data_IF_275697973188
#
_entry.id   IF_275697973188
#
_cell.length_a   1.000
_cell.length_b   1.000
_cell.length_c   1.000
_cell.angle_alpha   90.00
_cell.angle_beta   90.00
_cell.angle_gamma   90.00
#
_symmetry.space_group_name_H-M   'P 1'
#
loop_
_entity.id
_entity.type
_entity.pdbx_description
1 polymer ?
#
# COMPACT_ATOMS: atom_id res chain seq x y z
N UNK A 1 13.57 15.92 -11.86
CA UNK A 1 14.90 16.06 -12.72
C UNK A 1 15.33 17.38 -12.93
N UNK A 2 14.82 17.73 -14.34
CA UNK A 2 15.37 19.10 -14.56
C UNK A 2 15.29 20.47 -13.98
N UNK A 3 14.36 20.32 -13.12
CA UNK A 3 14.31 21.43 -12.22
C UNK A 3 15.79 21.61 -11.44
N UNK A 4 16.62 20.56 -11.30
CA UNK A 4 17.72 20.48 -10.28
C UNK A 4 18.97 21.06 -10.87
N UNK A 5 18.93 20.91 -12.05
CA UNK A 5 20.17 21.34 -12.95
C UNK A 5 19.99 22.84 -13.12
N UNK A 6 19.27 23.69 -12.97
CA UNK A 6 19.56 24.75 -13.14
C UNK A 6 19.83 25.95 -12.36
N UNK A 7 20.55 25.53 -10.92
CA UNK A 7 20.32 26.25 -9.83
C UNK A 7 21.76 26.37 -8.66
N UNK A 8 22.92 25.65 -9.52
CA UNK A 8 24.03 25.56 -8.84
C UNK A 8 25.13 25.95 -10.05
N UNK A 9 25.69 27.30 -10.07
CA UNK A 9 27.28 27.89 -10.09
C UNK A 9 27.53 27.99 -11.39
N UNK A 10 28.57 29.12 -11.88
CA UNK A 10 29.24 28.85 -13.20
C UNK A 10 28.91 28.66 -14.33
N UNK A 11 28.59 29.39 -15.10
CA UNK A 11 28.82 29.66 -16.89
C UNK A 11 27.66 28.81 -17.47
N UNK A 12 26.53 29.39 -17.80
CA UNK A 12 25.05 29.09 -18.48
C UNK A 12 25.78 27.83 -19.87
N UNK A 13 26.53 28.28 -20.66
CA UNK A 13 26.87 27.07 -21.78
C UNK A 13 27.27 25.80 -21.27
N UNK A 14 28.25 25.80 -20.04
CA UNK A 14 28.61 24.75 -19.59
C UNK A 14 27.49 23.76 -18.94
N UNK A 15 26.68 24.32 -18.27
CA UNK A 15 25.88 23.92 -17.64
C UNK A 15 24.57 23.25 -18.67
N UNK A 16 24.30 24.02 -20.23
CA UNK A 16 23.36 23.44 -21.32
C UNK A 16 24.45 22.46 -21.94
N UNK A 17 26.16 22.12 -21.94
CA UNK A 17 26.14 21.03 -22.49
C UNK A 17 26.33 19.89 -21.34
N UNK A 18 26.79 20.30 -20.67
CA UNK A 18 26.64 19.03 -19.40
C UNK A 18 25.18 18.53 -19.24
N UNK A 19 24.07 19.31 -19.05
CA UNK A 19 22.36 18.44 -19.18
C UNK A 19 22.65 18.21 -20.55
N UNK A 20 22.88 18.80 -21.75
CA UNK A 20 22.66 17.56 -22.95
C UNK A 20 23.42 16.33 -22.96
N UNK A 21 24.79 16.62 -22.03
CA UNK A 21 25.96 15.31 -22.03
C UNK A 21 24.75 14.05 -21.05
N UNK A 22 24.06 14.87 -19.87
CA UNK A 22 23.66 13.50 -19.06
C UNK A 22 22.50 13.03 -19.35
N UNK A 23 21.72 13.87 -20.64
CA UNK A 23 20.36 13.52 -21.29
C UNK A 23 20.98 12.38 -22.72
N UNK A 24 21.88 12.58 -23.26
CA UNK A 24 22.32 11.92 -24.48
C UNK A 24 23.09 10.44 -23.09
N UNK A 25 23.59 10.17 -22.67
CA UNK A 25 23.49 9.12 -21.60
C UNK A 25 22.65 8.39 -21.07
N UNK A 26 21.67 8.93 -20.73
CA UNK A 26 20.17 8.30 -19.98
C UNK A 26 19.74 8.25 -20.87
N UNK A 27 19.48 8.64 -22.81
CA UNK A 27 18.65 8.00 -23.84
C UNK A 27 20.16 6.64 -24.18
N UNK A 28 20.96 6.94 -24.24
CA UNK A 28 21.80 5.64 -23.96
C UNK A 28 21.56 4.69 -23.14
N UNK A 29 21.83 4.83 -22.09
CA UNK A 29 21.05 3.42 -20.84
C UNK A 29 19.75 3.53 -21.42
N UNK A 30 18.54 4.32 -21.38
CA UNK A 30 17.60 3.51 -22.01
C UNK A 30 17.45 3.06 -23.11
N UNK A 31 18.18 2.83 -24.70
CA UNK A 31 18.44 2.19 -25.12
C UNK A 31 19.18 0.78 -25.12
N UNK A 32 19.81 0.31 -24.31
CA UNK A 32 20.44 -0.51 -23.36
C UNK A 32 19.47 -1.08 -22.77
N UNK A 33 18.66 -0.80 -22.13
CA UNK A 33 17.21 -0.95 -21.60
C UNK A 33 16.78 -2.11 -22.09
N UNK A 34 15.80 -1.44 -23.46
CA UNK A 34 14.37 -1.56 -23.43
C UNK A 34 15.28 -2.37 -24.96
N UNK A 35 16.33 -2.83 -25.30
CA UNK A 35 16.82 -3.75 -26.49
C UNK A 35 16.23 -4.97 -26.12
N UNK A 36 15.93 -5.54 -25.60
CA UNK A 36 15.66 -7.32 -25.37
C UNK A 36 15.58 -7.65 -26.42
N UNK A 37 16.57 -8.10 -27.17
CA UNK A 37 16.45 -8.92 -28.55
C UNK A 37 17.87 -9.79 -28.24
N UNK A 38 18.49 -10.11 -26.88
CA UNK A 38 19.57 -11.21 -26.70
C UNK A 38 18.87 -12.47 -26.68
N UNK A 39 19.07 -13.53 -27.51
CA UNK A 39 18.69 -14.73 -27.61
C UNK A 39 19.60 -15.52 -26.76
N UNK A 40 20.55 -15.43 -25.67
CA UNK A 40 21.23 -15.97 -24.94
C UNK A 40 21.98 -15.03 -23.71
N UNK A 41 22.81 -16.14 -23.03
CA UNK A 41 22.93 -15.13 -21.32
C UNK A 41 24.59 -14.36 -22.00
N UNK A 42 24.92 -14.99 -22.67
CA UNK A 42 26.08 -14.02 -23.18
C UNK A 42 26.00 -12.50 -23.61
N UNK A 43 25.18 -12.64 -24.38
CA UNK A 43 24.61 -11.13 -24.88
C UNK A 43 24.12 -10.49 -23.93
N UNK A 44 23.38 -10.83 -23.42
CA UNK A 44 22.49 -10.10 -22.16
C UNK A 44 23.26 -10.30 -20.64
N UNK A 45 25.12 -10.65 -20.71
CA UNK A 45 26.03 -10.44 -19.88
C UNK A 45 26.56 -8.82 -20.61
N UNK A 46 26.71 -8.80 -21.53
CA UNK A 46 26.96 -7.69 -22.16
C UNK A 46 26.11 -6.52 -22.18
N UNK A 47 25.08 -6.59 -22.69
CA UNK A 47 24.63 -5.71 -22.09
C UNK A 47 24.38 -5.02 -20.94
N UNK A 48 24.28 -6.07 -19.82
CA UNK A 48 24.06 -5.48 -18.36
C UNK A 48 25.87 -4.53 -18.11
N UNK A 49 26.73 -5.14 -18.63
CA UNK A 49 28.31 -4.54 -18.39
C UNK A 49 28.35 -3.69 -19.05
N UNK A 50 27.69 -2.87 -20.38
CA UNK A 50 27.35 -1.70 -20.78
C UNK A 50 26.62 -0.70 -20.28
N UNK A 51 25.19 -1.42 -19.05
CA UNK A 51 24.31 -0.61 -18.73
C UNK A 51 25.49 -0.01 -17.30
N UNK A 52 26.28 -1.14 -16.96
CA UNK A 52 26.73 -0.20 -15.72
C UNK A 52 27.78 0.87 -16.30
N UNK A 53 28.41 0.75 -17.04
CA UNK A 53 29.54 1.27 -17.60
C UNK A 53 28.87 2.49 -17.74
N UNK A 54 27.53 3.00 -18.70
CA UNK A 54 26.98 4.13 -18.55
C UNK A 54 26.30 4.61 -16.96
N UNK A 55 25.98 3.80 -16.34
CA UNK A 55 25.91 3.91 -14.97
C UNK A 55 26.90 4.89 -13.99
N UNK A 56 28.11 4.61 -14.18
CA UNK A 56 29.31 4.83 -13.73
C UNK A 56 29.79 6.07 -14.37
N UNK A 57 29.10 5.84 -15.69
CA UNK A 57 29.91 7.50 -16.01
C UNK A 57 28.49 8.75 -15.93
N UNK A 58 27.33 8.58 -15.29
CA UNK A 58 26.12 9.38 -15.30
C UNK A 58 26.83 9.64 -13.67
N UNK A 59 27.00 8.91 -12.81
CA UNK A 59 27.15 8.78 -11.75
C UNK A 59 28.69 10.17 -11.55
N UNK A 60 28.88 9.70 -11.90
CA UNK A 60 30.49 10.24 -11.94
C UNK A 60 30.45 12.16 -12.65
N UNK A 61 29.20 12.14 -13.68
CA UNK A 61 29.19 13.32 -13.71
C UNK A 61 27.64 13.91 -13.03
N UNK A 62 27.21 13.37 -12.30
CA UNK A 62 26.25 14.02 -11.39
C UNK A 62 27.12 14.13 -9.70
N UNK A 63 27.75 13.43 -9.57
CA UNK A 63 28.76 14.09 -8.51
C UNK A 63 29.96 15.27 -8.69
N UNK A 64 30.32 15.69 -9.93
CA UNK A 64 30.58 16.36 -10.36
C UNK A 64 29.72 17.84 -9.98
N UNK A 65 28.28 17.91 -10.31
CA UNK A 65 27.67 18.84 -10.22
C UNK A 65 26.75 18.83 -9.06
N UNK A 66 26.79 17.94 -8.05
CA UNK A 66 26.61 17.69 -6.59
C UNK A 66 27.21 16.78 -5.92
N UNK A 67 27.99 17.53 -4.79
CA UNK A 67 28.29 16.70 -3.67
C UNK A 67 27.72 16.03 -2.65
N UNK A 68 27.12 15.23 -2.66
CA UNK A 68 26.26 14.72 -1.70
C UNK A 68 26.36 13.01 -1.56
N UNK A 69 26.55 12.51 0.01
CA UNK A 69 26.82 11.90 0.68
C UNK A 69 26.57 10.26 -0.41
N UNK A 70 24.81 10.59 -0.25
CA UNK A 70 24.06 9.46 -0.88
C UNK A 70 24.55 9.03 -2.08
N UNK A 71 25.35 9.86 -3.20
CA UNK A 71 25.63 9.55 -4.11
C UNK A 71 27.09 8.83 -4.27
N UNK A 72 27.82 9.27 -3.10
CA UNK A 72 29.00 8.27 -2.54
C UNK A 72 28.74 7.08 -2.34
N UNK A 73 27.59 6.72 -1.58
CA UNK A 73 26.80 5.71 -0.97
C UNK A 73 27.01 4.87 -2.26
N UNK A 74 25.85 4.87 -2.99
CA UNK A 74 25.39 4.53 -4.60
C UNK A 74 26.56 3.94 -5.25
N UNK A 75 27.84 4.51 -5.48
CA UNK A 75 28.77 4.72 -6.09
C UNK A 75 29.32 3.48 -5.48
N UNK A 76 29.45 3.60 -4.05
CA UNK A 76 30.25 2.13 -3.27
C UNK A 76 29.63 1.05 -3.49
N UNK A 77 28.25 1.07 -3.47
CA UNK A 77 27.15 -0.09 -3.55
C UNK A 77 27.25 -0.60 -4.89
N UNK A 78 27.44 0.01 -6.18
CA UNK A 78 27.85 -0.43 -7.71
C UNK A 78 29.16 -0.76 -7.55
N UNK A 79 30.16 -0.60 -7.13
CA UNK A 79 31.69 -1.10 -7.37
C UNK A 79 31.51 -2.36 -6.49
N UNK A 80 30.39 -2.58 -5.44
CA UNK A 80 30.50 -3.93 -5.16
C UNK A 80 29.84 -4.86 -6.06
N UNK A 81 28.71 -4.62 -6.62
CA UNK A 81 27.56 -5.18 -7.53
C UNK A 81 28.69 -5.43 -8.95
N UNK A 82 29.41 -4.79 -9.55
CA UNK A 82 30.67 -4.93 -10.65
C UNK A 82 31.67 -5.83 -10.10
N UNK A 83 32.23 -5.89 -8.95
CA UNK A 83 33.04 -7.25 -8.42
C UNK A 83 32.13 -8.68 -8.16
N UNK A 84 31.12 -8.47 -7.65
CA UNK A 84 30.52 -9.50 -7.74
C UNK A 84 29.81 -10.39 -9.07
N UNK A 85 29.86 -9.39 -9.58
CA UNK A 85 29.73 -9.83 -11.59
C UNK A 85 30.99 -10.28 -12.03
N UNK A 86 32.19 -10.10 -11.46
CA UNK A 86 33.34 -10.09 -12.38
C UNK A 86 33.74 -11.21 -11.97
N UNK A 87 33.83 -12.06 -10.76
CA UNK A 87 34.16 -12.59 -10.15
C UNK A 87 33.15 -14.23 -10.63
N UNK A 88 31.60 -13.89 -10.91
CA UNK A 88 30.87 -14.95 -11.03
C UNK A 88 31.48 -15.13 -12.97
N UNK A 89 31.94 -15.11 -13.11
CA UNK A 89 32.16 -15.49 -15.18
C UNK A 89 33.29 -16.75 -15.28
N UNK A 90 32.78 -17.65 -14.20
CA UNK A 90 33.49 -18.55 -14.21
C UNK A 90 32.16 -20.20 -14.22
N UNK A 91 31.26 -20.12 -14.96
CA UNK A 91 30.87 -21.44 -15.02
C UNK A 91 29.37 -21.16 -16.21
N UNK A 92 29.72 -22.05 -17.26
CA UNK A 92 28.64 -22.46 -18.02
C UNK A 92 27.59 -21.40 -18.48
N UNK A 93 27.33 -21.14 -19.90
CA UNK A 93 26.57 -20.88 -20.77
C UNK A 93 25.05 -21.61 -20.34
N UNK A 94 24.22 -20.69 -19.36
CA UNK A 94 22.71 -20.82 -19.11
C UNK A 94 22.73 -20.26 -17.32
N UNK A 95 21.70 -20.24 -17.55
CA UNK A 95 20.70 -18.94 -16.45
C UNK A 95 21.43 -20.01 -14.73
N UNK A 96 21.96 -19.03 -14.11
CA UNK A 96 22.16 -19.81 -12.79
C UNK A 96 20.78 -19.91 -11.84
N UNK A 97 20.54 -20.51 -11.42
CA UNK A 97 19.53 -20.95 -10.15
C UNK A 97 20.08 -20.73 -8.94
N UNK A 98 19.58 -19.26 -8.41
CA UNK A 98 20.05 -19.10 -6.71
C UNK A 98 19.08 -18.83 -6.09
N UNK A 99 19.15 -19.29 -4.63
CA UNK A 99 18.33 -19.64 -3.29
C UNK A 99 17.97 -17.80 -3.19
N UNK A 100 17.00 -17.73 -3.09
CA UNK A 100 16.58 -16.17 -2.37
C UNK A 100 15.79 -16.84 -1.24
N UNK A 101 15.96 -16.00 -0.33
CA UNK A 101 15.30 -16.06 1.58
C UNK A 101 13.96 -15.09 1.39
N UNK A 102 13.17 -15.22 1.49
CA UNK A 102 11.61 -15.17 0.93
C UNK A 102 11.42 -14.32 2.05
N UNK A 103 10.59 -13.37 2.24
CA UNK A 103 10.33 -12.39 3.34
C UNK A 103 10.15 -12.90 4.50
N UNK A 104 9.38 -13.93 4.27
CA UNK A 104 9.12 -14.76 6.17
C UNK A 104 10.38 -15.04 6.63
N UNK A 105 11.64 -15.72 5.86
CA UNK A 105 12.97 -16.26 6.21
C UNK A 105 13.61 -14.96 6.77
N UNK A 106 13.68 -13.60 6.20
CA UNK A 106 14.01 -12.85 6.24
C UNK A 106 13.43 -12.18 7.47
N UNK A 107 12.64 -12.05 7.57
CA UNK A 107 11.79 -11.38 9.00
C UNK A 107 11.74 -12.68 10.44
N UNK A 108 12.17 -13.77 10.13
CA UNK A 108 12.51 -15.08 10.97
C UNK A 108 13.96 -14.79 11.68
N UNK A 109 14.55 -14.21 10.73
CA UNK A 109 15.99 -13.91 11.22
C UNK A 109 16.11 -12.61 11.78
N UNK A 110 15.40 -11.37 11.37
CA UNK A 110 15.66 -10.24 11.79
C UNK A 110 14.91 -9.85 12.98
N UNK A 111 14.02 -11.11 13.60
CA UNK A 111 12.93 -10.24 15.17
C UNK A 111 12.03 -9.88 14.13
N UNK A 112 11.59 -9.37 12.98
CA UNK A 112 10.52 -8.58 12.28
C UNK A 112 9.63 -9.22 12.71
N UNK A 113 8.19 -8.27 12.70
CA UNK A 113 6.83 -9.25 13.03
C UNK A 113 6.38 -9.35 11.79
N UNK A 114 5.42 -10.45 11.44
CA UNK A 114 4.79 -10.83 9.97
C UNK A 114 3.28 -11.32 10.11
N UNK A 115 2.67 -10.59 9.91
CA UNK A 115 0.90 -10.51 9.63
C UNK A 115 1.17 -11.31 7.92
N UNK A 116 0.55 -12.43 8.29
CA UNK A 116 -0.18 -12.98 7.05
C UNK A 116 -1.28 -13.00 7.05
N UNK A 117 -1.95 -12.45 5.94
CA UNK A 117 -3.68 -12.27 5.87
C UNK A 117 -4.51 -13.48 4.98
N UNK A 118 -5.71 -13.48 5.14
CA UNK A 118 -6.09 -15.12 4.33
C UNK A 118 -5.63 -16.11 4.57
N UNK A 119 -5.14 -16.69 5.94
CA UNK A 119 -4.58 -18.20 5.75
C UNK A 119 -5.41 -19.24 5.49
N UNK A 120 -7.02 -18.66 5.26
CA UNK A 120 -7.67 -19.98 4.72
C UNK A 120 -7.75 -20.43 3.44
N UNK A 121 -7.14 -19.43 2.67
CA UNK A 121 -6.83 -19.66 0.91
C UNK A 121 -5.43 -20.33 0.52
N UNK A 122 -4.70 -20.69 2.33
CA UNK A 122 -3.63 -21.39 1.79
C UNK A 122 -3.83 -23.28 2.06
N UNK A 123 -3.07 -23.82 1.27
CA UNK A 123 -2.97 -25.43 1.67
C UNK A 123 -2.72 -25.22 3.05
N UNK A 124 -3.40 -26.47 3.80
CA UNK A 124 -3.10 -26.74 4.82
C UNK A 124 -1.56 -27.68 5.34
N UNK A 125 -1.32 -28.21 4.41
CA UNK A 125 0.10 -28.96 3.98
C UNK A 125 1.26 -27.60 4.02
N UNK A 126 1.17 -26.63 3.51
CA UNK A 126 1.73 -25.40 3.54
C UNK A 126 1.88 -24.72 4.89
N UNK A 127 0.68 -24.54 5.29
CA UNK A 127 0.70 -24.37 7.10
C UNK A 127 1.01 -25.13 8.47
N UNK A 128 1.23 -26.40 7.76
CA UNK A 128 1.36 -27.49 8.49
C UNK A 128 3.22 -27.42 8.44
N UNK A 129 3.79 -26.92 8.02
CA UNK A 129 5.25 -26.83 7.78
C UNK A 129 5.81 -26.08 8.92
N UNK A 130 4.81 -24.39 9.28
CA UNK A 130 5.09 -23.83 10.34
C UNK A 130 4.91 -24.89 12.21
N UNK A 131 4.11 -25.32 12.09
CA UNK A 131 4.13 -26.10 13.13
C UNK A 131 5.08 -26.10 14.16
N UNK A 132 6.91 -26.86 13.48
CA UNK A 132 7.26 -26.86 13.71
C UNK A 132 8.28 -25.78 14.56
N UNK A 133 7.96 -24.35 13.37
CA UNK A 133 8.38 -23.31 14.23
C UNK A 133 7.26 -23.10 15.51
N UNK A 134 6.26 -23.20 15.69
CA UNK A 134 5.21 -22.73 16.35
C UNK A 134 5.39 -23.07 17.75
N UNK A 135 6.37 -24.55 18.17
CA UNK A 135 6.59 -25.50 19.04
C UNK A 135 7.65 -24.49 20.05
N UNK A 136 7.42 -24.99 21.24
CA UNK A 136 8.98 -24.34 22.35
C UNK A 136 10.40 -25.01 21.92
N UNK A 137 11.09 -23.93 21.12
CA UNK A 137 12.37 -23.91 20.57
C UNK A 137 12.33 -24.57 19.09
N UNK A 138 11.62 -24.32 18.35
CA UNK A 138 11.13 -24.73 17.16
C UNK A 138 11.94 -24.27 16.47
N UNK A 139 12.24 -24.53 15.67
CA UNK A 139 12.93 -24.35 14.54
C UNK A 139 12.24 -24.79 12.65
N UNK A 140 12.93 -23.98 11.91
CA UNK A 140 12.22 -24.14 10.47
C UNK A 140 13.69 -24.95 9.81
N UNK A 141 13.20 -25.93 9.11
CA UNK A 141 13.49 -26.60 8.30
C UNK A 141 13.54 -26.49 6.61
N UNK A 142 14.53 -25.72 6.13
CA UNK A 142 13.86 -25.99 4.70
C UNK A 142 14.82 -27.03 3.84
N UNK A 143 14.16 -27.83 3.61
CA UNK A 143 14.76 -28.87 2.21
C UNK A 143 14.93 -28.71 1.19
N UNK A 144 13.87 -27.34 0.52
CA UNK A 144 14.38 -27.22 -0.76
C UNK A 144 15.46 -26.64 -1.06
N UNK A 145 16.36 -25.85 -0.15
CA UNK A 145 17.39 -25.10 0.13
C UNK A 145 18.54 -26.01 -0.59
N UNK A 146 18.04 -27.48 -0.30
CA UNK A 146 19.11 -28.44 -0.62
C UNK A 146 20.04 -28.89 0.78
N UNK A 147 21.37 -29.29 0.50
CA UNK A 147 22.15 -29.65 1.74
C UNK A 147 23.11 -28.54 1.50
N UNK A 148 22.80 -28.14 2.25
CA UNK A 148 24.57 -27.45 2.47
C UNK A 148 25.52 -27.79 3.68
N UNK A 149 26.16 -28.02 3.35
CA UNK A 149 28.05 -28.48 3.92
C UNK A 149 27.36 -29.42 5.04
N UNK A 150 26.76 -30.31 4.15
CA UNK A 150 26.46 -31.87 4.67
C UNK A 150 25.29 -31.99 5.62
N UNK A 151 24.14 -30.31 5.99
CA UNK A 151 23.03 -30.15 6.65
C UNK A 151 22.09 -29.96 6.09
N UNK A 152 21.12 -30.22 6.46
CA UNK A 152 19.82 -29.21 5.75
C UNK A 152 19.58 -27.79 6.98
N UNK A 153 19.95 -26.93 5.58
CA UNK A 153 20.26 -25.62 6.50
C UNK A 153 18.38 -25.50 7.13
N UNK A 154 18.48 -25.30 9.05
CA UNK A 154 17.57 -25.01 9.90
C UNK A 154 17.89 -23.57 10.45
N UNK A 155 16.62 -22.78 10.35
CA UNK A 155 17.07 -21.44 10.90
C UNK A 155 15.89 -21.25 11.77
N UNK A 156 16.96 -20.67 13.02
CA UNK A 156 16.39 -20.69 14.52
C UNK A 156 15.34 -19.50 14.60
N UNK A 157 14.16 -19.39 14.86
CA UNK A 157 13.64 -17.76 14.93
C UNK A 157 14.58 -16.72 15.90
N UNK A 158 14.51 -15.68 15.52
CA UNK A 158 14.95 -14.75 16.76
C UNK A 158 13.96 -14.53 17.74
N UNK A 159 14.34 -14.26 19.10
CA UNK A 159 13.50 -14.08 20.28
C UNK A 159 12.12 -12.89 20.26
N UNK A 160 12.10 -11.94 19.71
CA UNK A 160 11.31 -11.28 18.94
C UNK A 160 10.61 -11.30 17.89
N UNK A 161 10.89 -12.19 17.12
CA UNK A 161 10.02 -12.52 15.99
C UNK A 161 8.11 -12.97 17.02
N UNK A 162 7.48 -12.19 15.94
CA UNK A 162 6.18 -12.60 15.90
C UNK A 162 5.20 -13.05 14.91
N UNK A 163 4.55 -13.98 14.62
CA UNK A 163 3.49 -14.37 14.07
C UNK A 163 2.17 -14.43 13.86
N UNK A 164 1.91 -13.44 13.06
CA UNK A 164 0.18 -13.10 13.53
C UNK A 164 -0.45 -13.48 11.96
N UNK A 165 -1.71 -14.51 12.40
CA UNK A 165 -2.56 -15.18 11.04
C UNK A 165 -3.84 -14.12 11.35
N UNK A 166 -4.63 -13.52 9.85
CA UNK A 166 -5.44 -13.10 10.13
C UNK A 166 -6.21 -13.95 9.11
N UNK A 167 -7.52 -14.31 9.33
CA UNK A 167 -8.12 -15.63 8.46
C UNK A 167 -9.57 -15.41 8.62
N UNK A 168 -10.44 -15.43 7.09
CA UNK A 168 -11.98 -15.17 7.50
C UNK A 168 -12.24 -16.43 8.14
N UNK A 169 -13.38 -16.49 8.38
CA UNK A 169 -14.10 -18.07 8.95
C UNK A 169 -15.31 -18.22 7.68
N UNK A 170 -15.36 -17.47 6.85
CA UNK A 170 -16.39 -17.31 5.79
C UNK A 170 -15.90 -18.10 4.29
N UNK A 171 -14.34 -18.41 4.59
CA UNK A 171 -13.38 -19.28 3.48
C UNK A 171 -13.06 -20.66 4.05
N UNK A 172 -13.40 -20.80 5.13
CA UNK A 172 -12.63 -22.07 5.95
C UNK A 172 -12.09 -22.00 6.99
N UNK A 173 -11.90 -23.04 7.64
CA UNK A 173 -10.64 -22.93 8.66
C UNK A 173 -9.25 -23.42 8.74
N UNK A 174 -8.72 -23.04 9.52
CA UNK A 174 -7.28 -23.72 9.45
C UNK A 174 -7.55 -25.16 10.61
N UNK A 175 -6.41 -25.73 10.01
CA UNK A 175 -6.07 -26.89 10.76
C UNK A 175 -6.05 -27.13 12.28
N UNK A 176 -6.76 -28.07 12.92
CA UNK A 176 -6.44 -27.77 14.92
C UNK A 176 -5.10 -27.78 15.30
N UNK A 177 -4.29 -28.27 14.65
CA UNK A 177 -2.83 -27.91 15.00
C UNK A 177 -2.23 -27.17 14.95
N UNK A 178 -2.42 -26.23 14.53
CA UNK A 178 -1.83 -24.34 14.09
C UNK A 178 -3.05 -24.12 15.42
N UNK A 179 -4.23 -24.12 15.51
CA UNK A 179 -5.17 -23.41 16.38
C UNK A 179 -4.65 -23.89 17.50
N UNK A 180 -4.05 -25.19 18.16
CA UNK A 180 -3.88 -25.15 19.66
C UNK A 180 -2.64 -25.08 19.70
N UNK A 181 -1.60 -24.25 19.07
CA UNK A 181 -0.44 -23.57 18.93
C UNK A 181 -0.68 -22.02 19.29
N UNK A 182 -1.43 -21.57 19.09
CA UNK A 182 -1.59 -19.94 18.89
C UNK A 182 -2.83 -19.23 19.80
N UNK A 183 -2.86 -18.58 20.22
CA UNK A 183 -3.71 -17.53 21.03
C UNK A 183 -5.19 -16.89 19.57
N UNK A 184 -6.21 -17.73 19.35
CA UNK A 184 -7.41 -17.19 19.00
C UNK A 184 -7.84 -16.29 19.26
N UNK A 185 -8.32 -15.06 18.44
CA UNK A 185 -9.01 -13.21 18.65
C UNK A 185 -10.26 -13.44 17.51
N UNK A 186 -11.21 -13.61 18.06
CA UNK A 186 -12.07 -13.13 17.67
C UNK A 186 -12.94 -11.84 17.45
N UNK A 187 -12.76 -11.14 16.50
CA UNK A 187 -13.39 -9.73 15.98
C UNK A 187 -14.56 -9.91 15.09
N UNK A 188 -15.40 -9.69 16.19
CA UNK A 188 -17.00 -9.81 15.84
C UNK A 188 -17.43 -8.62 14.57
N UNK A 189 -17.72 -9.02 14.02
CA UNK A 189 -18.44 -8.20 12.48
C UNK A 189 -19.22 -7.55 12.53
N UNK A 190 -19.67 -6.67 11.66
CA UNK A 190 -20.47 -5.76 11.68
C UNK A 190 -21.85 -6.55 11.47
N UNK A 191 -22.34 -7.35 11.10
CA UNK A 191 -23.45 -8.38 10.91
C UNK A 191 -23.66 -9.11 11.91
N UNK A 192 -22.73 -9.30 12.94
CA UNK A 192 -22.60 -10.34 14.14
C UNK A 192 -23.08 -9.57 15.40
N UNK A 193 -23.42 -8.56 15.40
CA UNK A 193 -24.20 -7.78 16.47
C UNK A 193 -23.05 -6.99 17.54
N UNK A 194 -22.02 -6.37 17.07
CA UNK A 194 -21.25 -4.94 17.32
C UNK A 194 -21.87 -4.07 16.53
N UNK A 195 -23.39 -3.27 16.71
CA UNK A 195 -23.13 -1.67 16.52
C UNK A 195 -21.72 -0.84 16.64
N UNK A 196 -20.68 -0.50 15.86
CA UNK A 196 -19.77 0.76 16.69
C UNK A 196 -20.88 1.72 17.47
N UNK A 197 -20.01 2.04 18.45
CA UNK A 197 -20.98 2.98 18.90
C UNK A 197 -20.79 4.59 18.19
N UNK A 198 -21.99 4.81 18.18
CA UNK A 198 -21.79 6.47 17.35
C UNK A 198 -20.41 7.66 18.04
N UNK A 199 -20.12 7.41 18.98
CA UNK A 199 -19.11 8.01 19.30
C UNK A 199 -18.10 7.55 18.94
N UNK A 200 -17.54 6.36 18.55
CA UNK A 200 -16.21 6.09 18.21
C UNK A 200 -16.25 6.26 16.98
N UNK A 201 -17.67 5.93 15.93
CA UNK A 201 -17.48 6.10 14.30
C UNK A 201 -16.39 7.78 14.36
N UNK A 202 -17.97 8.45 15.08
CA UNK A 202 -17.90 10.34 15.06
C UNK A 202 -16.06 10.11 15.45
N UNK A 203 -15.83 10.05 16.48
CA UNK A 203 -14.11 10.07 16.56
C UNK A 203 -12.99 9.51 15.53
N UNK A 204 -13.35 8.74 14.87
CA UNK A 204 -12.45 8.23 13.39
C UNK A 204 -12.98 8.78 12.65
N UNK A 205 -14.02 9.83 12.02
CA UNK A 205 -14.60 10.92 11.07
C UNK A 205 -13.75 11.98 11.48
N UNK A 206 -13.52 12.51 13.18
CA UNK A 206 -12.94 13.80 13.05
C UNK A 206 -11.23 13.41 12.76
N UNK A 207 -10.26 12.40 12.99
CA UNK A 207 -9.51 11.43 13.08
C UNK A 207 -8.89 11.71 11.53
N UNK A 208 -9.97 11.42 10.09
CA UNK A 208 -9.84 11.66 9.04
C UNK A 208 -10.34 13.09 8.52
N UNK A 209 -10.23 14.19 9.54
CA UNK A 209 -10.24 15.38 9.16
C UNK A 209 -11.66 16.60 9.04
N UNK A 210 -12.82 15.57 8.68
CA UNK A 210 -14.03 15.44 9.07
C UNK A 210 -15.11 16.28 10.22
N UNK A 211 -14.20 18.06 10.11
CA UNK A 211 -14.94 18.05 11.38
C UNK A 211 -15.94 19.16 11.30
N UNK A 212 -17.07 18.10 12.15
CA UNK A 212 -18.56 18.97 12.70
C UNK A 212 -19.46 18.17 13.27
N UNK A 213 -20.19 18.01 13.95
CA UNK A 213 -21.71 17.11 14.30
C UNK A 213 -22.39 17.43 12.81
N UNK A 214 -23.28 17.83 12.01
CA UNK A 214 -23.66 18.17 11.19
C UNK A 214 -23.45 17.17 10.30
N UNK A 215 -21.97 17.19 9.60
CA UNK A 215 -21.73 16.42 8.57
C UNK A 215 -21.67 14.95 8.73
N UNK A 216 -21.12 14.89 9.93
CA UNK A 216 -20.41 13.56 10.77
C UNK A 216 -22.29 12.62 11.03
N UNK A 217 -23.15 13.28 11.85
CA UNK A 217 -24.17 13.07 11.83
C UNK A 217 -24.97 12.42 10.24
N UNK A 218 -24.93 13.31 9.81
CA UNK A 218 -25.40 13.35 7.93
C UNK A 218 -25.15 12.11 7.31
N UNK A 219 -24.09 12.08 7.19
CA UNK A 219 -23.26 11.25 6.76
C UNK A 219 -23.75 9.97 7.09
N UNK A 220 -23.48 9.59 9.01
CA UNK A 220 -24.28 8.69 9.55
C UNK A 220 -25.12 8.22 9.18
N UNK A 221 -26.27 9.29 9.16
CA UNK A 221 -27.84 8.86 8.83
C UNK A 221 -27.76 7.97 7.52
N UNK A 222 -26.91 9.12 6.19
CA UNK A 222 -27.05 8.30 5.16
C UNK A 222 -26.65 6.92 4.72
N UNK A 223 -25.67 6.56 5.58
CA UNK A 223 -25.25 5.19 6.03
C UNK A 223 -26.52 3.95 6.34
N UNK A 224 -26.54 4.51 7.58
CA UNK A 224 -27.94 4.04 8.57
C UNK A 224 -28.87 3.66 7.67
N UNK A 225 -29.49 4.45 6.49
CA UNK A 225 -30.75 4.17 5.72
C UNK A 225 -30.06 3.47 4.91
N UNK A 226 -29.20 3.76 3.79
CA UNK A 226 -28.79 2.96 3.24
C UNK A 226 -28.69 1.68 3.21
N UNK A 227 -28.41 1.03 4.68
CA UNK A 227 -27.81 -0.20 5.32
C UNK A 227 -29.00 -0.87 5.31
N UNK A 228 -29.97 -0.44 5.63
CA UNK A 228 -31.47 -1.32 6.13
C UNK A 228 -31.99 -1.38 4.81
N UNK A 229 -32.02 0.12 3.83
CA UNK A 229 -32.28 -0.46 2.39
C UNK A 229 -31.73 -1.38 1.17
N UNK A 230 -30.34 -2.29 1.46
CA UNK A 230 -29.88 -2.73 0.84
C UNK A 230 -30.21 -3.90 0.73
N UNK A 231 -30.13 -5.13 0.15
CA UNK A 231 -29.70 -6.49 0.37
C UNK A 231 -28.61 -7.24 0.59
N UNK A 232 -28.63 -8.01 1.43
CA UNK A 232 -27.77 -8.24 2.11
C UNK A 232 -26.28 -8.54 1.86
N UNK A 233 -26.31 -9.25 0.65
CA UNK A 233 -24.57 -9.21 -0.32
C UNK A 233 -24.45 -8.15 -0.89
N UNK A 234 -24.84 -7.17 -0.92
CA UNK A 234 -24.12 -5.39 -1.09
C UNK A 234 -24.39 -4.38 0.19
N UNK A 235 -24.55 -5.11 1.28
CA UNK A 235 -24.59 -3.99 2.70
C UNK A 235 -23.56 -3.19 2.91
N UNK A 236 -23.62 -1.84 2.67
CA UNK A 236 -22.28 -1.17 2.84
C UNK A 236 -21.86 -1.32 4.36
N UNK A 237 -20.67 -1.39 4.60
CA UNK A 237 -19.70 -1.57 5.89
C UNK A 237 -18.85 0.06 6.37
N UNK A 238 -18.90 -0.23 7.33
CA UNK A 238 -17.77 1.00 8.53
C UNK A 238 -17.00 1.82 7.04
N UNK A 239 -16.31 0.72 6.38
CA UNK A 239 -15.13 1.40 5.35
C UNK A 239 -15.84 2.59 4.58
N UNK A 240 -17.05 1.97 3.76
CA UNK A 240 -18.10 2.76 3.26
C UNK A 240 -17.96 4.03 3.98
N UNK A 241 -18.71 4.37 5.22
CA UNK A 241 -18.17 5.63 5.50
C UNK A 241 -17.04 6.44 5.93
N UNK A 242 -16.44 5.77 6.05
CA UNK A 242 -14.60 6.22 6.03
C UNK A 242 -14.40 6.73 4.65
N UNK A 243 -14.16 5.73 4.02
CA UNK A 243 -13.84 6.51 2.53
C UNK A 243 -15.08 7.62 1.78
N UNK A 244 -16.51 7.61 2.19
CA UNK A 244 -17.25 8.79 2.18
C UNK A 244 -16.44 10.32 2.46
N UNK A 245 -16.09 9.60 4.05
CA UNK A 245 -15.61 10.89 4.80
C UNK A 245 -14.46 11.51 4.30
N UNK A 246 -13.31 10.44 3.76
CA UNK A 246 -12.23 10.53 3.46
C UNK A 246 -12.19 11.37 1.61
N UNK A 247 -12.99 11.46 1.13
CA UNK A 247 -13.21 11.93 -0.06
C UNK A 247 -14.74 12.85 0.29
N UNK A 248 -14.71 13.61 1.25
CA UNK A 248 -15.43 14.50 1.50
C UNK A 248 -14.67 15.23 1.79
N UNK A 249 -13.50 15.26 2.50
CA UNK A 249 -12.43 16.22 3.28
C UNK A 249 -11.71 16.40 1.94
N UNK A 250 -11.61 15.56 1.29
CA UNK A 250 -10.70 15.78 -0.23
C UNK A 250 -11.26 16.89 -0.95
N UNK A 251 -12.35 16.58 -1.10
CA UNK A 251 -13.55 17.40 -1.88
C UNK A 251 -13.36 19.00 -1.07
N UNK A 252 -13.71 19.09 -0.17
CA UNK A 252 -13.48 20.59 0.73
C UNK A 252 -11.90 21.10 0.78
N UNK A 253 -10.79 20.45 0.95
CA UNK A 253 -9.42 20.87 0.42
C UNK A 253 -9.99 21.39 -1.26
N UNK A 254 -10.17 20.61 -1.80
CA UNK A 254 -10.10 21.47 -3.29
C UNK A 254 -11.20 22.34 -3.98
N UNK A 255 -11.94 22.81 -3.00
CA UNK A 255 -12.53 24.54 -2.49
C UNK A 255 -14.24 23.96 -3.01
N UNK A 256 -14.41 22.72 -3.31
CA UNK A 256 -16.04 22.24 -2.64
C UNK A 256 -16.90 22.67 -1.66
N UNK A 257 -18.18 23.53 -1.82
CA UNK A 257 -18.61 23.27 -0.54
C UNK A 257 -19.10 21.96 0.26
N UNK A 258 -19.53 22.25 1.23
CA UNK A 258 -19.73 21.13 2.29
C UNK A 258 -20.48 20.20 1.81
N UNK A 259 -21.67 20.82 0.91
CA UNK A 259 -22.87 19.81 0.45
C UNK A 259 -22.73 19.21 -0.93
N UNK A 260 -21.97 20.09 -1.93
CA UNK A 260 -21.85 19.77 -3.22
C UNK A 260 -20.29 17.97 -2.79
N UNK A 261 -19.44 18.53 -1.56
CA UNK A 261 -18.79 17.75 -0.60
C UNK A 261 -19.25 15.70 -0.50
N UNK A 262 -20.29 16.51 0.14
CA UNK A 262 -21.04 15.27 0.68
C UNK A 262 -21.99 14.74 -0.63
N UNK A 263 -22.54 15.17 -1.56
CA UNK A 263 -23.55 14.80 -2.50
C UNK A 263 -22.35 14.23 -3.32
N UNK A 264 -21.12 14.34 -4.33
CA UNK A 264 -20.12 13.72 -4.73
C UNK A 264 -19.80 12.74 -3.90
N UNK A 265 -19.56 12.58 -2.73
CA UNK A 265 -19.02 11.47 -1.87
C UNK A 265 -19.37 10.41 -2.01
N UNK A 266 -20.93 10.86 -1.02
CA UNK A 266 -21.72 9.77 -0.48
C UNK A 266 -22.09 8.71 -2.42
N UNK A 267 -22.33 10.02 -3.36
CA UNK A 267 -22.67 8.77 -4.69
C UNK A 267 -21.64 8.42 -5.62
N UNK A 268 -20.25 8.54 -5.29
CA UNK A 268 -19.55 7.78 -5.52
C UNK A 268 -19.03 6.75 -4.80
N UNK A 269 -19.09 6.65 -3.61
CA UNK A 269 -19.59 5.47 -2.34
C UNK A 269 -20.57 4.89 -2.30
N UNK A 270 -21.66 5.16 -2.36
CA UNK A 270 -22.89 4.24 -1.94
C UNK A 270 -23.41 3.86 -3.08
N UNK A 271 -23.30 4.95 -4.49
CA UNK A 271 -24.31 4.82 -5.98
C UNK A 271 -23.46 3.79 -6.52
N UNK A 272 -22.23 4.03 -6.61
CA UNK A 272 -21.61 3.14 -7.74
C UNK A 272 -21.01 1.91 -7.29
N UNK A 273 -21.04 1.63 -5.89
CA UNK A 273 -21.02 -0.10 -4.94
C UNK A 273 -22.00 -0.69 -5.20
N UNK A 274 -23.59 -0.43 -5.84
CA UNK A 274 -24.48 -0.81 -5.83
C UNK A 274 -25.02 -1.27 -7.31
N UNK A 275 -25.00 -3.11 -7.06
CA UNK A 275 -24.56 -3.97 -8.33
C UNK A 275 -26.57 -3.36 -9.44
N UNK A 276 -27.91 -3.43 -8.33
CA UNK A 276 -28.89 -3.33 -9.02
C UNK A 276 -29.38 -1.84 -9.19
N UNK A 277 -30.30 -1.83 -10.29
CA UNK A 277 -30.40 -0.35 -11.07
C UNK A 277 -31.53 0.82 -10.10
N UNK A 278 -32.37 -0.22 -9.16
CA UNK A 278 -33.59 -0.25 -8.38
C UNK A 278 -32.85 0.62 -7.16
N UNK A 279 -32.15 -0.03 -6.04
CA UNK A 279 -31.39 0.21 -5.83
C UNK A 279 -30.26 1.38 -5.74
N UNK A 280 -29.31 1.46 -7.37
CA UNK A 280 -29.05 2.80 -7.47
C UNK A 280 -29.84 3.90 -7.24
N UNK A 281 -30.83 3.91 -7.87
CA UNK A 281 -31.61 4.72 -8.03
C UNK A 281 -32.23 5.76 -6.84
N UNK A 282 -32.66 4.55 -5.76
CA UNK A 282 -33.30 5.00 -4.08
C UNK A 282 -31.81 5.62 -3.30
N UNK A 283 -30.81 5.02 -3.72
CA UNK A 283 -29.46 5.56 -3.11
C UNK A 283 -29.75 6.76 -3.15
N UNK A 284 -29.40 7.08 -4.08
CA UNK A 284 -29.10 8.59 -5.36
C UNK A 284 -30.38 9.45 -4.50
N UNK A 285 -31.82 9.22 -5.04
CA UNK A 285 -32.55 9.85 -4.21
C UNK A 285 -32.59 10.22 -2.60
N UNK A 286 -32.01 9.02 -1.72
CA UNK A 286 -32.21 9.37 -0.69
C UNK A 286 -30.85 9.78 -0.47
N UNK A 287 -29.61 9.76 -0.62
CA UNK A 287 -28.43 11.09 -0.58
C UNK A 287 -28.77 12.34 -0.82
N UNK A 288 -29.93 12.81 -2.04
CA UNK A 288 -30.16 14.03 -2.53
C UNK A 288 -31.22 14.83 -1.44
N UNK A 289 -32.04 13.63 -0.71
CA UNK A 289 -33.21 14.49 0.42
C UNK A 289 -32.01 14.48 1.25
N UNK A 290 -31.01 14.19 1.92
CA UNK A 290 -30.44 14.37 3.05
C UNK A 290 -29.72 15.71 2.94
N UNK A 291 -29.32 15.70 1.40
CA UNK A 291 -28.30 16.90 0.82
C UNK A 291 -29.34 18.46 1.15
N UNK A 292 -30.20 18.14 0.68
CA UNK A 292 -31.71 19.18 0.34
C UNK A 292 -31.75 19.43 2.19
N UNK A 293 -32.07 18.65 2.62
CA UNK A 293 -32.66 19.03 4.21
C UNK A 293 -31.33 19.41 4.78
N UNK A 294 -29.83 19.61 4.68
CA UNK A 294 -28.64 20.59 5.27
C UNK A 294 -29.11 21.96 4.58
N UNK A 295 -29.63 21.76 3.36
CA UNK A 295 -29.52 22.97 2.90
C UNK A 295 -30.41 24.52 3.78
N UNK A 296 -31.85 23.48 3.67
CA UNK A 296 -32.98 24.25 4.69
C UNK A 296 -32.43 24.40 6.08
N UNK A 297 -31.86 23.20 7.00
CA UNK A 297 -31.13 23.80 7.94
C UNK A 297 -30.41 25.02 8.07
N UNK A 298 -29.58 25.16 7.13
CA UNK A 298 -28.71 26.33 6.59
C UNK A 298 -29.16 27.48 6.79
N UNK A 299 -30.56 27.55 5.95
CA UNK A 299 -31.85 28.59 5.57
C UNK A 299 -32.09 28.71 6.78
N UNK A 300 -33.13 28.13 7.32
CA UNK A 300 -33.40 28.46 8.99
C UNK A 300 -32.80 29.41 10.24
N UNK A 301 -31.26 28.55 10.22
CA UNK A 301 -30.63 28.95 11.39
C UNK A 301 -29.87 30.51 10.67
N UNK A 302 -29.94 30.58 9.23
CA UNK A 302 -29.47 32.29 9.40
C UNK A 302 -30.65 33.05 9.00
N UNK A 303 -31.42 32.19 8.82
CA UNK A 303 -33.30 33.57 8.85
C UNK A 303 -33.39 33.90 10.63
N UNK A 304 -33.69 32.86 11.69
CA UNK A 304 -33.50 33.08 12.89
C UNK A 304 -32.29 33.92 13.63
N UNK A 305 -31.09 34.18 12.92
CA UNK A 305 -29.57 34.58 13.42
C UNK A 305 -29.82 35.65 12.71
N UNK A 306 -30.42 36.08 11.47
CA UNK A 306 -31.15 37.84 10.95
C UNK A 306 -31.77 38.15 12.01
N UNK A 307 -33.22 37.50 12.10
CA UNK A 307 -34.08 37.80 13.33
C UNK A 307 -34.02 37.96 14.62
N UNK A 308 -32.89 37.62 15.19
CA UNK A 308 -32.37 38.20 16.65
C UNK A 308 -31.25 39.69 16.12
N UNK A 309 -30.41 39.95 15.15
CA UNK A 309 -29.82 40.97 14.68
C UNK A 309 -31.09 42.08 14.50
N UNK A 310 -31.75 41.73 14.01
CA UNK A 310 -33.33 43.20 14.39
C UNK A 310 -34.06 43.12 15.00
N UNK A 311 -34.01 42.68 16.26
CA UNK A 311 -34.57 42.59 17.50
C UNK A 311 -34.11 43.08 18.21
N UNK A 312 -32.36 43.52 18.69
CA UNK A 312 -31.78 44.12 19.13
C UNK A 312 -31.39 45.19 19.03
#
# INVERSE_FOLDING_TARGET
MVKILLTIGSNPEENVQKSQTLLSLMAQYRENTYKDKGKGAQEEAEYVKGRFRILFKLLGQLQELQQSGDLQDLASELCVLEKKMTKENVSGVGGRFEWVDSQFVRALQSGDWLLIDNVNFCSPSVLDRLNALLEPNGVLSINERGVLDGEVPTIVPHPDFRLILAMDPKHGEISRAMRNRGVEIYILGEEEGVCYDDHDIKTMLHGLGLVGRVPCDTLMSIHMEIKENTSSFDRPSILSVLQAASLTVQNMERGVDLQGSLLLACTDVYVRCQKNFEDRQRARDLISAHVIALDMLKIEQREQRSALLEAG
#
